data_IF_894609725613
#
_entry.id   IF_894609725613
#
_cell.length_a   1.000
_cell.length_b   1.000
_cell.length_c   1.000
_cell.angle_alpha   90.00
_cell.angle_beta   90.00
_cell.angle_gamma   90.00
#
_symmetry.space_group_name_H-M   'P 1'
#
loop_
_entity.id
_entity.type
_entity.pdbx_description
1 polymer ?
#
# COMPACT_ATOMS: atom_id res chain seq x y z
N UNK A 1 -5.47 -6.94 14.08
CA UNK A 1 -4.38 -5.76 13.66
C UNK A 1 -4.42 -5.89 12.10
N UNK A 2 -3.75 -6.91 11.46
CA UNK A 2 -3.60 -7.16 9.91
C UNK A 2 -4.80 -6.87 8.94
N UNK A 3 -5.77 -7.84 9.71
CA UNK A 3 -6.69 -7.67 8.88
C UNK A 3 -7.95 -6.25 8.88
N UNK A 4 -7.68 -5.51 9.23
CA UNK A 4 -8.05 -4.29 9.55
C UNK A 4 -7.46 -3.27 8.50
N UNK A 5 -6.11 -3.61 8.71
CA UNK A 5 -5.38 -3.03 7.51
C UNK A 5 -5.13 -3.10 6.06
N UNK A 6 -5.19 -4.20 5.69
CA UNK A 6 -5.62 -5.09 4.85
C UNK A 6 -7.36 -4.45 4.45
N UNK A 7 -8.62 -4.66 4.58
CA UNK A 7 -9.37 -3.89 4.65
C UNK A 7 -9.06 -1.74 4.38
N UNK A 8 -8.27 -1.50 5.35
CA UNK A 8 -8.06 -0.43 4.88
C UNK A 8 -7.79 0.20 3.59
N UNK A 9 -6.33 -0.77 3.68
CA UNK A 9 -5.15 -0.75 1.98
C UNK A 9 -6.72 -1.28 1.07
N UNK A 10 -7.27 -2.17 0.98
CA UNK A 10 -8.58 -2.33 -0.09
C UNK A 10 -9.30 -0.84 -0.30
N UNK A 11 -10.12 -0.35 0.42
CA UNK A 11 -11.21 0.46 0.72
C UNK A 11 -10.30 1.46 0.15
N UNK A 12 -9.00 2.11 0.23
CA UNK A 12 -8.69 3.57 -0.26
C UNK A 12 -7.91 3.21 -1.80
N UNK A 13 -7.70 1.89 -1.82
CA UNK A 13 -7.36 1.23 -3.40
C UNK A 13 -8.88 1.90 -3.97
N UNK A 14 -10.08 1.32 -3.39
CA UNK A 14 -11.66 1.30 -4.09
C UNK A 14 -11.83 3.06 -4.32
N UNK A 15 -11.56 3.28 -3.08
CA UNK A 15 -11.99 4.59 -3.17
C UNK A 15 -11.48 5.77 -4.42
N UNK A 16 -10.22 5.77 -4.34
CA UNK A 16 -9.00 6.29 -5.43
C UNK A 16 -9.71 6.06 -6.89
N UNK A 17 -10.25 4.46 -7.45
CA UNK A 17 -11.02 4.41 -8.06
C UNK A 17 -11.93 5.39 -8.61
N UNK A 18 -12.67 5.52 -7.57
CA UNK A 18 -14.27 6.25 -7.71
C UNK A 18 -13.89 7.57 -7.90
N UNK A 19 -12.38 8.17 -7.32
CA UNK A 19 -12.31 9.40 -7.38
C UNK A 19 -11.33 9.68 -8.40
N UNK A 20 -11.11 9.01 -9.56
CA UNK A 20 -10.32 8.81 -10.93
C UNK A 20 -10.26 9.74 -11.58
N UNK A 21 -11.41 10.68 -11.52
CA UNK A 21 -11.86 11.89 -12.17
C UNK A 21 -12.22 13.44 -11.96
N UNK A 22 -11.89 12.78 -9.68
CA UNK A 22 -12.58 14.06 -9.38
C UNK A 22 -11.68 15.42 -9.33
N UNK A 23 -12.09 16.65 -9.46
CA UNK A 23 -11.70 17.84 -9.01
C UNK A 23 -11.42 18.17 -7.32
N UNK A 24 -12.04 17.63 -6.81
CA UNK A 24 -11.66 17.07 -5.38
C UNK A 24 -10.59 16.51 -4.95
N UNK A 25 -9.17 17.55 -4.95
CA UNK A 25 -8.02 17.66 -4.71
C UNK A 25 -7.80 17.20 -3.42
N UNK A 26 -8.80 17.62 -2.21
CA UNK A 26 -8.63 16.90 -0.51
C UNK A 26 -8.68 15.99 -0.51
N UNK A 27 -10.19 15.10 -1.29
CA UNK A 27 -10.47 13.93 -0.93
C UNK A 27 -9.31 13.13 -1.88
N UNK A 28 -8.83 13.45 -2.37
CA UNK A 28 -8.17 12.22 -3.73
C UNK A 28 -6.54 12.26 -2.63
N UNK A 29 -6.03 13.78 -2.07
CA UNK A 29 -5.03 13.36 -1.44
C UNK A 29 -5.15 12.96 0.19
N UNK A 30 -6.00 12.71 0.67
CA UNK A 30 -6.99 11.61 2.15
C UNK A 30 -6.74 10.40 1.69
N UNK A 31 -7.23 9.68 0.38
CA UNK A 31 -7.93 8.67 0.04
C UNK A 31 -6.04 8.01 -0.60
N UNK A 32 -5.13 8.55 -0.84
CA UNK A 32 -3.80 8.43 -1.65
C UNK A 32 -2.89 8.45 -0.33
N UNK A 33 -3.32 9.18 0.62
CA UNK A 33 -2.16 8.80 1.80
C UNK A 33 -2.70 8.03 3.19
N UNK A 34 -3.87 7.85 2.64
CA UNK A 34 -4.92 6.51 3.98
C UNK A 34 -4.26 5.29 2.99
N UNK A 35 -4.20 4.87 2.17
CA UNK A 35 -3.54 3.71 1.08
C UNK A 35 -2.23 3.78 1.58
N UNK A 36 -1.44 5.03 1.56
CA UNK A 36 0.52 4.72 1.62
C UNK A 36 0.15 4.23 3.49
N UNK A 37 -0.34 5.18 4.10
CA UNK A 37 -0.53 4.26 5.63
C UNK A 37 -0.52 3.15 5.69
N UNK A 38 -1.91 2.69 5.31
CA UNK A 38 -2.28 1.40 5.25
C UNK A 38 -1.20 0.11 4.79
N UNK A 39 -0.43 0.79 3.46
CA UNK A 39 0.28 -0.37 3.01
C UNK A 39 1.52 -0.20 4.26
N UNK A 40 1.88 0.86 4.70
CA UNK A 40 2.99 0.99 5.73
C UNK A 40 2.98 0.05 7.08
N UNK A 41 2.03 0.35 7.22
CA UNK A 41 1.24 -0.50 9.07
C UNK A 41 1.48 -1.92 8.21
N UNK A 42 1.27 -2.48 7.47
CA UNK A 42 0.74 -3.80 6.85
C UNK A 42 2.24 -4.08 6.63
N UNK A 43 3.31 -3.39 6.11
CA UNK A 43 4.61 -3.86 5.75
C UNK A 43 5.34 -3.71 7.01
N UNK A 44 5.12 -3.11 8.22
CA UNK A 44 5.46 -3.30 9.12
C UNK A 44 5.05 -4.44 10.51
N UNK A 45 3.63 -4.54 10.09
CA UNK A 45 3.16 -5.46 10.75
C UNK A 45 4.05 -7.34 10.53
N UNK A 46 4.15 -7.21 9.03
CA UNK A 46 5.50 -8.41 8.36
C UNK A 46 6.08 -8.34 8.56
N UNK A 47 7.23 -7.36 9.18
CA UNK A 47 8.65 -7.28 9.68
C UNK A 47 8.50 -8.11 10.92
N UNK A 48 7.45 -7.43 11.80
CA UNK A 48 7.21 -8.34 13.40
C UNK A 48 6.76 -9.39 13.20
N UNK A 49 5.42 -9.40 12.65
CA UNK A 49 4.98 -11.05 12.47
C UNK A 49 6.16 -12.35 11.66
N UNK A 50 7.24 -11.96 10.69
CA UNK A 50 8.34 -12.94 10.72
C UNK A 50 9.56 -12.90 11.28
N UNK A 51 9.27 -12.14 12.66
CA UNK A 51 10.63 -12.09 13.56
C UNK A 51 11.72 -11.34 12.78
N UNK A 52 11.60 -10.68 11.55
CA UNK A 52 13.01 -10.18 10.67
C UNK A 52 12.91 -8.78 11.63
N UNK A 53 14.80 -8.90 12.18
CA UNK A 53 15.35 -7.63 12.12
C UNK A 53 15.59 -6.51 11.14
N UNK A 54 14.91 -5.50 11.90
CA UNK A 54 14.59 -4.31 10.28
C UNK A 54 16.36 -4.56 9.68
N UNK A 55 16.39 -4.74 9.02
CA UNK A 55 17.63 -4.22 8.33
C UNK A 55 17.29 -4.46 7.04
N UNK A 56 17.15 -2.54 6.45
CA UNK A 56 17.09 -2.60 4.81
C UNK A 56 17.58 -3.15 3.73
N UNK A 57 18.70 -3.63 3.67
CA UNK A 57 19.25 -4.86 2.96
C UNK A 57 18.66 -5.97 3.00
N UNK A 58 17.98 -6.54 3.64
CA UNK A 58 16.86 -7.89 4.28
C UNK A 58 16.31 -8.07 4.31
N UNK A 59 15.37 -6.21 4.34
CA UNK A 59 13.81 -5.91 3.68
C UNK A 59 13.87 -6.16 2.22
N UNK A 60 14.85 -5.10 1.52
CA UNK A 60 15.06 -4.96 -0.07
C UNK A 60 14.96 -6.67 -0.40
N UNK A 61 15.53 -7.56 0.09
CA UNK A 61 16.51 -8.88 -0.29
C UNK A 61 14.78 -9.41 -0.56
N UNK A 62 14.01 -9.29 0.59
CA UNK A 62 12.40 -9.72 0.75
C UNK A 62 11.54 -9.30 -0.48
N UNK A 63 11.68 -8.07 -0.47
CA UNK A 63 11.01 -7.37 -1.58
C UNK A 63 11.55 -7.63 -2.90
N UNK A 64 12.42 -7.75 -3.21
CA UNK A 64 12.50 -8.18 -4.51
C UNK A 64 11.99 -9.27 -5.10
N UNK A 65 11.08 -10.18 -4.58
CA UNK A 65 10.62 -11.38 -5.05
C UNK A 65 9.16 -10.98 -5.05
N UNK A 66 8.20 -11.34 -6.09
CA UNK A 66 6.39 -11.92 -6.49
C UNK A 66 6.37 -10.16 -6.34
N UNK A 67 7.00 -9.21 -7.03
CA UNK A 67 5.66 -7.91 -7.23
C UNK A 67 5.90 -6.96 -5.62
N UNK A 68 6.79 -7.44 -4.73
CA UNK A 68 6.95 -6.65 -3.54
C UNK A 68 7.68 -5.21 -4.16
N UNK A 69 8.93 -5.29 -4.83
CA UNK A 69 9.23 -3.71 -5.69
C UNK A 69 8.12 -2.90 -5.73
N UNK A 70 6.98 -3.32 -6.05
CA UNK A 70 6.22 -1.96 -5.75
C UNK A 70 5.80 -1.40 -4.13
N UNK A 71 5.61 -2.26 -3.56
CA UNK A 71 5.89 -2.27 -2.00
C UNK A 71 6.77 -1.51 -1.39
N UNK A 72 7.93 -1.74 -1.53
CA UNK A 72 9.59 -1.26 -1.43
C UNK A 72 9.14 0.77 -2.17
N UNK A 73 8.61 0.52 -3.29
CA UNK A 73 8.26 1.92 -3.84
C UNK A 73 7.72 2.70 -3.30
N UNK A 74 6.25 2.58 -2.47
CA UNK A 74 5.17 3.17 -1.76
C UNK A 74 5.97 3.23 -0.53
N UNK A 75 7.00 2.33 0.09
CA UNK A 75 7.44 2.67 1.61
C UNK A 75 8.59 3.48 1.38
N UNK A 76 9.27 3.78 0.14
CA UNK A 76 9.83 4.92 -0.32
C UNK A 76 9.36 6.36 0.03
N UNK A 77 8.46 6.61 -0.87
CA UNK A 77 7.67 7.61 -0.91
C UNK A 77 6.94 7.57 0.74
N UNK A 78 6.10 7.40 1.44
CA UNK A 78 5.93 7.14 2.33
C UNK A 78 7.00 7.56 3.43
N UNK A 79 7.98 7.00 3.39
CA UNK A 79 9.19 7.15 4.34
C UNK A 79 9.98 8.89 4.05
N UNK A 80 10.35 9.25 2.67
CA UNK A 80 10.92 10.32 2.34
C UNK A 80 9.89 11.56 2.09
N UNK A 81 8.61 11.31 2.88
CA UNK A 81 7.46 12.37 2.27
C UNK A 81 7.25 13.16 1.20
N UNK A 82 7.87 12.34 -0.04
CA UNK A 82 8.03 12.55 -1.06
C UNK A 82 6.23 12.26 -2.06
N UNK A 83 5.54 11.54 -1.06
CA UNK A 83 4.28 11.32 -1.93
C UNK A 83 3.15 12.44 -2.47
N UNK A 84 3.18 12.60 -3.80
CA UNK A 84 2.53 13.97 -4.16
C UNK A 84 1.43 13.18 -5.14
N UNK A 85 0.49 13.89 -4.97
CA UNK A 85 -0.48 12.88 -6.35
C UNK A 85 -0.40 14.43 -7.38
N UNK A 86 -0.09 13.83 -8.38
CA UNK A 86 -0.30 14.64 -9.09
C UNK A 86 -1.53 14.42 -10.76
N UNK A 87 -2.03 15.84 -11.15
CA UNK A 87 -3.48 15.83 -11.47
C UNK A 87 -2.43 15.74 -13.42
N UNK A 88 -2.87 15.04 -14.03
CA UNK A 88 -2.56 14.85 -15.32
C UNK A 88 -3.34 15.63 -16.44
N UNK A 89 -2.68 17.24 -16.26
CA UNK A 89 -3.37 18.04 -17.06
C UNK A 89 -3.62 18.61 -18.56
N UNK A 90 -2.35 17.56 -18.69
CA UNK A 90 -2.02 16.94 -20.52
C UNK A 90 -3.28 16.19 -20.93
N UNK A 91 -3.59 16.24 -21.94
CA UNK A 91 -4.07 14.62 -22.30
C UNK A 91 -3.25 13.82 -22.32
N UNK A 92 -3.43 13.14 -21.46
CA UNK A 92 -2.52 11.66 -21.74
C UNK A 92 -2.33 11.17 -23.05
N UNK A 93 -1.12 11.32 -23.18
CA UNK A 93 -0.98 10.35 -24.42
C UNK A 93 -1.38 9.15 -25.13
N UNK A 94 -2.51 8.55 -24.16
CA UNK A 94 -3.37 7.35 -24.01
C UNK A 94 -4.58 7.97 -24.19
N UNK A 95 -5.04 9.69 -24.35
CA UNK A 95 -6.36 10.06 -24.65
C UNK A 95 -7.28 10.26 -26.07
N UNK A 96 -6.57 9.46 -27.04
CA UNK A 96 -6.84 9.36 -28.26
C UNK A 96 -6.96 7.95 -28.67
N UNK A 97 -6.45 6.75 -27.67
CA UNK A 97 -6.76 5.52 -28.21
C UNK A 97 -7.96 5.28 -28.13
N UNK A 98 -8.51 4.28 -28.93
CA UNK A 98 -10.26 3.61 -29.33
C UNK A 98 -10.93 3.00 -28.60
N UNK A 99 -10.51 3.44 -26.89
CA UNK A 99 -10.60 2.58 -26.07
C UNK A 99 -10.92 3.13 -24.67
N UNK A 100 -12.72 3.25 -24.59
CA UNK A 100 -13.52 3.20 -23.56
C UNK A 100 -13.58 2.67 -22.51
N UNK A 101 -12.36 1.62 -22.87
CA UNK A 101 -12.35 0.50 -21.50
C UNK A 101 -10.96 0.70 -20.41
N UNK A 102 -10.07 1.97 -21.07
CA UNK A 102 -9.10 2.57 -20.69
C UNK A 102 -9.02 3.08 -19.37
N UNK A 103 -9.93 3.49 -19.11
CA UNK A 103 -10.45 4.32 -17.96
C UNK A 103 -9.31 5.30 -16.99
N UNK A 104 -8.72 6.07 -18.67
CA UNK A 104 -7.71 7.54 -18.20
C UNK A 104 -8.03 8.22 -17.07
N UNK A 105 -7.17 8.20 -16.17
CA UNK A 105 -7.31 8.74 -14.88
C UNK A 105 -6.44 10.07 -14.69
N UNK A 106 -7.40 11.23 -14.01
CA UNK A 106 -6.79 12.65 -14.28
C UNK A 106 -5.84 12.67 -13.38
N UNK A 107 -5.42 11.56 -12.20
CA UNK A 107 -4.48 11.67 -11.35
C UNK A 107 -3.67 10.39 -11.14
N UNK A 108 -2.21 10.76 -10.90
CA UNK A 108 -1.26 9.84 -11.24
C UNK A 108 -0.42 9.95 -9.66
N UNK A 109 0.76 8.85 -9.50
CA UNK A 109 1.74 8.91 -8.97
C UNK A 109 2.56 10.06 -9.29
N UNK A 110 3.29 11.37 -8.39
CA UNK A 110 4.10 11.67 -9.67
C UNK A 110 5.52 11.42 -9.58
N UNK A 111 6.22 12.56 -10.30
CA UNK A 111 7.63 12.18 -10.33
C UNK A 111 8.65 12.50 -8.84
N UNK A 112 9.44 11.78 -8.96
CA UNK A 112 10.68 12.60 -7.72
C UNK A 112 11.19 13.66 -8.09
N UNK A 113 10.82 14.65 -7.40
CA UNK A 113 11.23 15.74 -7.24
C UNK A 113 12.67 15.76 -7.18
N UNK A 114 13.49 15.02 -6.42
CA UNK A 114 14.72 14.88 -6.13
C UNK A 114 15.17 13.96 -5.90
N UNK A 115 16.44 13.72 -6.67
CA UNK A 115 17.40 12.18 -6.69
C UNK A 115 17.77 11.94 -5.24
N UNK A 116 17.64 10.69 -4.68
CA UNK A 116 17.42 10.00 -3.47
C UNK A 116 18.63 10.88 -3.16
N UNK A 117 18.91 11.25 -2.10
CA UNK A 117 20.37 11.77 -1.24
C UNK A 117 20.78 11.03 -0.58
N UNK A 118 20.34 9.94 -0.55
CA UNK A 118 20.61 8.88 0.59
C UNK A 118 21.11 7.44 0.53
N UNK A 119 22.30 6.97 -0.14
CA UNK A 119 22.71 5.63 -0.55
C UNK A 119 22.06 4.52 -0.42
N UNK A 120 21.05 4.43 1.12
CA UNK A 120 20.59 3.29 1.23
C UNK A 120 19.41 3.31 0.78
N UNK A 121 19.23 3.92 0.39
CA UNK A 121 17.00 4.29 -0.51
C UNK A 121 17.46 3.99 -1.69
N UNK A 122 18.28 4.15 -2.13
CA UNK A 122 18.60 4.25 -3.98
C UNK A 122 17.80 3.05 -4.82
N UNK A 123 17.79 1.59 -3.96
CA UNK A 123 16.64 0.73 -4.93
C UNK A 123 15.52 1.30 -4.48
N UNK A 124 14.94 1.22 -3.71
CA UNK A 124 13.37 1.35 -3.20
C UNK A 124 12.89 3.14 -4.65
N UNK A 125 13.61 3.95 -4.75
CA UNK A 125 13.34 4.78 -4.98
C UNK A 125 13.33 4.46 -6.69
N UNK A 126 14.39 3.61 -7.11
CA UNK A 126 14.30 3.05 -8.75
C UNK A 126 13.16 2.09 -8.83
N UNK A 127 12.67 1.19 -7.68
CA UNK A 127 11.32 0.56 -7.75
C UNK A 127 10.26 1.48 -8.10
N UNK A 128 10.28 2.85 -6.84
CA UNK A 128 9.21 3.83 -7.22
C UNK A 128 9.06 4.28 -9.00
N UNK A 129 10.49 4.88 -9.34
CA UNK A 129 10.22 5.23 -10.81
C UNK A 129 10.08 4.20 -11.76
N UNK A 130 10.14 3.15 -11.66
CA UNK A 130 9.68 1.62 -12.30
C UNK A 130 8.45 1.47 -12.39
N UNK A 131 7.92 0.88 -11.15
CA UNK A 131 6.65 0.01 -10.91
C UNK A 131 5.65 1.69 -10.67
N UNK A 132 5.67 2.97 -9.49
CA UNK A 132 4.84 3.21 -9.28
C UNK A 132 4.22 4.92 -9.69
N UNK A 133 5.97 5.75 -10.05
CA UNK A 133 5.35 6.70 -11.04
C UNK A 133 4.78 6.80 -12.27
N UNK A 134 4.24 7.31 -12.55
CA UNK A 134 3.51 7.91 -13.05
C UNK A 134 2.17 6.63 -13.64
N UNK A 135 1.58 5.95 -12.96
CA UNK A 135 0.71 4.86 -12.53
C UNK A 135 -0.32 5.44 -12.17
N UNK A 136 -1.99 5.21 -12.42
CA UNK A 136 -2.73 5.34 -11.67
C UNK A 136 -2.65 4.99 -10.42
N UNK A 137 -2.93 5.96 -9.55
CA UNK A 137 -2.43 6.13 -7.93
C UNK A 137 -3.54 4.91 -7.44
N UNK A 138 -4.29 3.86 -7.64
CA UNK A 138 -5.28 2.84 -7.07
C UNK A 138 -4.14 1.80 -7.71
N UNK A 139 -3.49 1.69 -8.65
CA UNK A 139 -2.63 0.35 -9.18
C UNK A 139 -1.91 -0.47 -8.17
N UNK A 140 -0.71 0.50 -7.96
CA UNK A 140 0.21 0.13 -6.99
C UNK A 140 -0.07 -0.30 -5.74
N UNK A 141 -1.56 0.50 -4.87
CA UNK A 141 -2.07 -0.11 -3.95
C UNK A 141 -2.94 -1.27 -3.89
N UNK A 142 -3.37 -1.66 -5.01
CA UNK A 142 -3.85 -2.78 -5.21
C UNK A 142 -2.85 -3.68 -5.77
N UNK A 143 -1.29 -3.62 -6.37
CA UNK A 143 -0.59 -4.70 -6.12
C UNK A 143 0.39 -4.84 -4.91
N UNK A 144 0.41 -3.79 -4.17
CA UNK A 144 0.99 -4.08 -2.56
C UNK A 144 -0.46 -5.11 -1.96
N UNK A 145 -1.78 -4.65 -1.83
CA UNK A 145 -3.27 -5.59 -1.81
C UNK A 145 -2.86 -7.47 -1.74
N UNK A 146 -2.40 -7.38 -3.60
CA UNK A 146 -2.08 -8.88 -3.99
C UNK A 146 -0.85 -9.49 -3.30
N UNK A 147 0.42 -8.50 -2.84
CA UNK A 147 1.32 -8.53 -2.62
C UNK A 147 0.91 -9.65 -1.18
N UNK A 148 0.52 -8.54 -0.09
CA UNK A 148 -0.03 -8.42 1.09
C UNK A 148 -0.55 -10.24 1.04
N UNK A 149 -1.72 -10.41 0.47
CA UNK A 149 -2.79 -11.75 0.37
C UNK A 149 -1.64 -12.55 0.02
N UNK A 150 -0.78 -12.40 -0.70
CA UNK A 150 0.12 -13.49 -1.23
C UNK A 150 1.32 -14.30 -0.16
N UNK A 151 1.41 -13.29 0.42
CA UNK A 151 2.95 -13.01 1.36
C UNK A 151 2.89 -13.53 2.80
N UNK A 152 1.55 -12.87 3.40
CA UNK A 152 1.36 -12.39 5.02
C UNK A 152 1.49 -14.15 5.41
N UNK A 153 2.24 -14.07 6.68
CA UNK A 153 2.25 -15.36 7.67
C UNK A 153 0.41 -15.93 7.81
N UNK A 154 1.04 -16.70 7.48
CA UNK A 154 -0.99 -17.26 7.64
C UNK A 154 -1.21 -18.00 8.78
N UNK A 155 -0.15 -17.88 9.41
CA UNK A 155 -0.36 -18.09 11.11
C UNK A 155 0.17 -16.83 12.01
N UNK A 156 -0.76 -15.82 12.24
CA UNK A 156 -0.29 -14.57 13.35
C UNK A 156 -0.14 -15.89 14.44
N UNK A 157 0.91 -15.87 14.86
CA UNK A 157 0.78 -16.52 16.96
C UNK A 157 -0.12 -15.82 17.46
N UNK A 158 -0.74 -16.76 18.40
CA UNK A 158 -2.07 -16.09 19.06
C UNK A 158 -0.86 -15.16 20.15
N UNK A 159 -1.57 -14.23 19.89
CA UNK A 159 -0.56 -13.41 21.06
C UNK A 159 -1.40 -13.34 21.77
N UNK A 160 -1.29 -14.33 23.57
CA UNK A 160 -1.47 -14.37 24.48
C UNK A 160 -2.64 -12.40 24.63
N UNK A 161 -3.76 -13.04 24.70
CA UNK A 161 -4.65 -12.36 24.88
C UNK A 161 -4.51 -11.14 26.13
N UNK A 162 -3.77 -10.25 25.92
CA UNK A 162 -3.69 -8.88 26.61
C UNK A 162 -5.51 -8.44 26.98
N UNK A 163 -5.94 -8.72 27.91
CA UNK A 163 -7.28 -9.17 28.51
C UNK A 163 -7.76 -7.13 28.26
N UNK A 164 -8.10 -6.69 27.69
CA UNK A 164 -8.00 -5.17 27.37
C UNK A 164 -9.41 -5.01 27.44
N UNK A 165 -9.99 -4.19 28.91
CA UNK A 165 -11.22 -3.91 29.41
C UNK A 165 -12.35 -3.35 28.25
N UNK A 166 -12.22 -2.77 27.43
CA UNK A 166 -12.88 -1.76 26.91
C UNK A 166 -13.13 -2.08 25.62
N UNK A 167 -13.94 -3.42 25.24
CA UNK A 167 -14.45 -3.73 23.92
C UNK A 167 -16.08 -3.34 23.63
N UNK A 168 -16.48 -2.84 22.79
CA UNK A 168 -17.80 -1.79 22.62
C UNK A 168 -18.93 -3.40 22.60
N UNK A 169 -20.05 -3.44 23.37
CA UNK A 169 -20.66 -4.32 23.38
C UNK A 169 -21.59 -4.79 21.96
N UNK A 170 -21.35 -5.97 21.53
CA UNK A 170 -21.62 -6.82 20.60
C UNK A 170 -20.25 -7.11 19.54
N UNK A 171 -19.68 -6.68 19.90
CA UNK A 171 -18.23 -6.83 18.72
C UNK A 171 -17.25 -8.05 19.59
N UNK A 172 -18.09 -9.13 19.72
CA UNK A 172 -17.10 -10.39 20.52
C UNK A 172 -16.89 -11.52 19.61
N UNK A 173 -15.53 -11.80 19.14
CA UNK A 173 -15.32 -12.84 18.10
C UNK A 173 -15.96 -14.30 18.86
N UNK A 174 -16.90 -14.67 18.03
CA UNK A 174 -16.86 -16.59 18.45
C UNK A 174 -15.63 -17.06 17.92
N UNK A 175 -15.03 -17.53 18.49
CA UNK A 175 -13.78 -18.72 18.42
C UNK A 175 -14.31 -20.00 18.72
N UNK A 176 -14.63 -20.45 17.28
CA UNK A 176 -15.12 -22.29 17.79
C UNK A 176 -13.93 -22.61 18.29
N UNK A 177 -14.53 -23.37 19.71
CA UNK A 177 -13.68 -24.40 20.46
C UNK A 177 -13.75 -25.54 19.86
N UNK A 178 -12.73 -25.80 18.66
CA UNK A 178 -12.05 -27.58 17.97
C UNK A 178 -12.53 -28.35 19.66
N UNK A 179 -13.20 -29.00 19.83
CA UNK A 179 -13.00 -30.11 20.48
C UNK A 179 -12.96 -31.00 19.13
N UNK A 180 -12.28 -31.81 19.12
CA UNK A 180 -11.75 -33.20 18.87
C UNK A 180 -10.70 -33.14 19.92
N UNK A 181 -10.97 -34.66 20.81
CA UNK A 181 -10.59 -35.64 21.18
C UNK A 181 -8.88 -35.32 22.30
#
# INVERSE_FOLDING_TARGET
MYRIRLRSLMWAAGLLKELRHSRDVEAVAVAANWGLDAAYDLFEAYIIAKDIQKNMKQDDALLASTAGEVVGGLMFVRGEKTHRARRVDAPSPFKDLPYDFAGLTDWTWSKLTTRPTASRYTQRAEWYQRHVQDRPLWAPLESAEYWFLKNWPTEVPRSESIETPDWVDGVRPFYDSGSDA
#
